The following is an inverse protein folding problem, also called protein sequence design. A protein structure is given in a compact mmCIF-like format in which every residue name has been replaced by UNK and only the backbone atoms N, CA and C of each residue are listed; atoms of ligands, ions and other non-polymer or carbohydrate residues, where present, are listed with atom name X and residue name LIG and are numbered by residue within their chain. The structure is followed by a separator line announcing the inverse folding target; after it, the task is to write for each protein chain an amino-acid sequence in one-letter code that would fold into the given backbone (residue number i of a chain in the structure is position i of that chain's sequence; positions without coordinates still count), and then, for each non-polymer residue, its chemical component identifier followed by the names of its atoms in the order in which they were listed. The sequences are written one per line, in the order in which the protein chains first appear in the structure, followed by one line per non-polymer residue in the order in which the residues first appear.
data_IF_526706064165
#
_entry.id   IF_526706064165
#
_cell.length_a   1.000
_cell.length_b   1.000
_cell.length_c   1.000
_cell.angle_alpha   90.00
_cell.angle_beta   90.00
_cell.angle_gamma   90.00
#
_symmetry.space_group_name_H-M   'P 1'
#
loop_
_entity.id
_entity.type
_entity.pdbx_description
1 polymer ?
#
# COMPACT_ATOMS: atom_id res chain seq x y z
N UNK A 1 0.46 30.85 19.60
CA UNK A 1 0.13 29.98 18.52
C UNK A 1 1.49 30.29 17.12
N UNK A 2 2.34 29.65 16.88
CA UNK A 2 3.58 29.69 15.94
C UNK A 2 2.45 30.22 14.54
N UNK A 3 2.64 30.89 13.66
CA UNK A 3 2.11 30.73 12.61
C UNK A 3 2.92 30.58 11.61
N UNK A 4 3.35 29.18 10.96
CA UNK A 4 4.62 28.95 10.21
C UNK A 4 3.47 28.74 9.10
N UNK A 5 4.10 29.43 8.27
CA UNK A 5 3.61 29.89 6.81
C UNK A 5 3.64 28.34 5.84
N UNK A 6 2.02 28.84 5.15
CA UNK A 6 1.59 27.34 4.75
C UNK A 6 2.34 26.20 4.19
N UNK A 7 2.89 25.35 4.96
CA UNK A 7 3.83 23.91 4.99
C UNK A 7 2.63 23.32 4.19
N UNK A 8 3.29 22.98 2.61
CA UNK A 8 2.71 21.91 2.23
C UNK A 8 2.74 20.30 3.03
N UNK A 9 1.94 19.54 2.90
CA UNK A 9 1.66 18.64 3.77
C UNK A 9 1.54 17.45 2.90
N UNK A 10 2.86 16.62 2.96
CA UNK A 10 3.11 15.44 2.15
C UNK A 10 2.47 14.72 2.85
N UNK A 11 1.52 14.06 1.83
CA UNK A 11 0.56 12.49 2.01
C UNK A 11 1.40 11.51 1.59
N UNK A 12 1.75 9.92 1.83
CA UNK A 12 1.81 9.04 1.00
C UNK A 12 0.87 8.08 1.12
N UNK A 13 1.02 7.82 -0.12
CA UNK A 13 -0.22 6.59 -0.45
C UNK A 13 0.27 5.40 -1.20
N UNK A 14 0.22 3.80 -0.04
CA UNK A 14 1.05 2.86 -0.85
C UNK A 14 -0.21 2.25 -1.58
N UNK A 15 0.61 2.32 -3.12
CA UNK A 15 -0.86 1.51 -4.03
C UNK A 15 -0.77 0.04 -4.01
N UNK A 16 -2.15 -0.89 -3.61
CA UNK A 16 -2.32 -2.14 -3.85
C UNK A 16 -2.99 -2.65 -5.13
N UNK A 17 -2.47 -3.55 -5.39
CA UNK A 17 -3.27 -4.55 -6.68
C UNK A 17 -4.83 -4.91 -6.38
N UNK A 18 -6.33 -4.24 -6.52
CA UNK A 18 -7.45 -4.53 -6.49
C UNK A 18 -7.79 -4.33 -5.25
N UNK A 19 -6.95 -3.65 -4.28
CA UNK A 19 -7.62 -3.00 -2.59
C UNK A 19 -7.89 -1.64 -2.39
N UNK A 20 -7.16 -0.75 -3.43
CA UNK A 20 -7.09 0.89 -3.55
C UNK A 20 -6.55 1.40 -4.59
N UNK A 21 -6.05 0.87 -5.51
CA UNK A 21 -5.82 1.12 -6.60
C UNK A 21 -6.61 2.20 -8.09
N UNK A 22 -8.28 1.46 -7.84
CA UNK A 22 -9.09 1.99 -8.64
C UNK A 22 -9.05 3.59 -8.50
N UNK A 23 -9.56 4.09 -10.09
CA UNK A 23 -9.79 5.52 -10.05
C UNK A 23 -10.94 6.38 -9.49
N UNK A 24 -11.88 5.25 -9.13
CA UNK A 24 -12.81 5.78 -8.08
C UNK A 24 -12.17 6.14 -7.16
N UNK A 25 -11.03 5.63 -6.30
CA UNK A 25 -10.38 5.78 -4.95
C UNK A 25 -9.38 6.95 -5.30
N UNK A 26 -8.71 7.38 -6.12
CA UNK A 26 -7.97 8.29 -6.67
C UNK A 26 -9.01 9.91 -6.67
N UNK A 27 -10.14 9.49 -6.99
CA UNK A 27 -11.66 10.57 -7.06
C UNK A 27 -11.52 11.19 -5.54
N UNK A 28 -12.37 9.74 -4.75
CA UNK A 28 -12.07 10.43 -3.29
C UNK A 28 -10.51 10.79 -2.85
N UNK A 29 -9.60 10.19 -3.11
CA UNK A 29 -8.24 11.15 -2.24
C UNK A 29 -8.42 12.38 -2.92
N UNK A 30 -8.77 12.98 -3.80
CA UNK A 30 -8.25 14.23 -4.45
C UNK A 30 -9.52 15.14 -3.67
N UNK A 31 -10.58 14.65 -3.57
CA UNK A 31 -11.64 15.37 -2.54
C UNK A 31 -11.25 15.34 -1.23
N UNK A 32 -10.54 14.60 -0.68
CA UNK A 32 -9.88 14.90 0.68
C UNK A 32 -8.69 15.75 0.79
N UNK A 33 -7.89 15.33 -0.30
CA UNK A 33 -6.56 16.30 -0.02
C UNK A 33 -6.54 17.86 -0.33
N UNK A 34 -7.64 18.15 -0.83
CA UNK A 34 -8.29 19.45 -1.50
C UNK A 34 -8.27 20.62 -0.66
N UNK A 35 -9.05 19.81 1.00
CA UNK A 35 -8.81 20.50 2.24
C UNK A 35 -7.59 21.32 2.85
N UNK A 36 -6.34 20.81 2.70
CA UNK A 36 -5.60 21.70 3.26
C UNK A 36 -4.37 21.67 1.28
N UNK A 37 -3.39 22.60 1.62
CA UNK A 37 -2.46 22.31 0.71
C UNK A 37 -1.42 21.49 0.79
N UNK A 38 -1.61 20.43 -0.43
CA UNK A 38 -1.22 18.89 -0.03
C UNK A 38 0.01 18.69 -1.46
N UNK A 39 0.54 17.57 -1.11
CA UNK A 39 1.37 16.96 -2.07
C UNK A 39 1.06 15.89 -1.51
N UNK A 40 1.17 14.75 -2.83
CA UNK A 40 0.85 12.83 -3.24
C UNK A 40 2.44 12.85 -3.65
N UNK A 41 2.86 11.29 -2.72
CA UNK A 41 3.60 10.39 -2.96
C UNK A 41 3.10 9.35 -3.06
N UNK A 42 3.30 8.60 -4.47
CA UNK A 42 2.26 7.27 -4.43
C UNK A 42 3.80 6.09 -4.38
N UNK A 43 3.86 5.62 -3.75
CA UNK A 43 4.43 4.38 -2.94
C UNK A 43 3.92 2.86 -3.92
N UNK A 44 4.56 2.50 -4.76
CA UNK A 44 4.56 1.04 -5.11
C UNK A 44 4.57 0.24 -4.34
N UNK A 45 3.62 -0.93 -3.97
CA UNK A 45 3.47 -1.76 -2.80
C UNK A 45 4.96 -2.93 -2.69
N UNK A 46 5.73 -3.00 -1.51
CA UNK A 46 6.76 -3.76 -1.75
C UNK A 46 6.62 -5.09 -1.22
N UNK A 47 6.50 -6.27 -1.92
CA UNK A 47 5.78 -7.70 -1.18
C UNK A 47 6.82 -7.86 -0.06
N UNK A 48 6.35 -8.74 0.83
CA UNK A 48 7.06 -9.27 1.60
C UNK A 48 6.62 -11.04 1.78
N UNK A 49 7.23 -11.64 2.55
CA UNK A 49 7.11 -12.88 2.86
C UNK A 49 6.22 -13.21 3.82
N UNK A 50 4.56 -13.88 2.54
CA UNK A 50 3.73 -14.00 4.23
C UNK A 50 2.83 -12.72 3.48
N UNK A 51 3.01 -12.23 2.67
CA UNK A 51 1.62 -11.08 2.54
C UNK A 51 0.26 -11.72 1.29
N UNK A 52 -0.42 -11.63 1.18
CA UNK A 52 -1.05 -11.76 -0.05
C UNK A 52 -1.73 -10.50 -0.74
N UNK A 53 -0.69 -9.44 -0.62
CA UNK A 53 -1.12 -8.49 -1.61
C UNK A 53 0.04 -8.37 -2.61
N UNK A 54 -0.35 -7.90 -3.90
CA UNK A 54 0.46 -7.48 -4.67
C UNK A 54 0.99 -6.00 -4.98
N UNK A 55 1.95 -5.25 -5.77
CA UNK A 55 2.17 -4.41 -5.97
C UNK A 55 1.39 -4.03 -7.42
N UNK A 56 0.32 -2.77 -7.73
CA UNK A 56 -0.09 -2.34 -8.79
C UNK A 56 0.59 -2.20 -10.04
N UNK A 57 0.17 -2.89 -11.01
CA UNK A 57 0.56 -2.98 -12.29
C UNK A 57 1.36 -1.14 -13.09
N UNK A 58 2.17 -0.87 -14.07
CA UNK A 58 2.71 0.18 -13.93
C UNK A 58 1.79 0.71 -14.68
N UNK A 59 1.28 0.55 -15.38
CA UNK A 59 -0.62 1.58 -16.08
C UNK A 59 -1.06 1.49 -15.42
N UNK A 60 -1.65 1.14 -14.48
CA UNK A 60 -2.78 1.37 -13.22
C UNK A 60 -1.95 2.37 -12.42
N UNK A 61 -0.57 2.39 -11.78
CA UNK A 61 -0.01 3.42 -11.01
C UNK A 61 -0.34 4.49 -12.03
N UNK A 62 0.13 5.12 -13.11
CA UNK A 62 0.44 5.93 -13.77
C UNK A 62 -0.86 6.57 -14.11
N UNK A 63 -2.15 6.05 -14.46
CA UNK A 63 -3.71 5.70 -14.55
C UNK A 63 -3.96 6.52 -13.39
N UNK A 64 -3.47 6.22 -12.47
CA UNK A 64 -4.00 6.74 -11.01
C UNK A 64 -3.44 7.89 -10.95
N UNK A 65 -2.14 8.44 -10.62
CA UNK A 65 -1.43 9.33 -10.98
C UNK A 65 -1.58 10.51 -12.22
N UNK A 66 -1.88 10.22 -12.90
CA UNK A 66 -2.87 11.35 -13.82
C UNK A 66 -3.87 11.31 -13.52
N UNK A 67 -5.26 10.82 -12.93
CA UNK A 67 -6.26 11.00 -12.10
C UNK A 67 -5.63 11.80 -11.50
N UNK A 68 -5.07 12.14 -10.83
CA UNK A 68 -4.98 12.76 -9.49
C UNK A 68 -4.22 14.12 -10.13
N UNK A 69 -3.10 13.99 -10.70
CA UNK A 69 -2.63 15.36 -11.69
C UNK A 69 -3.56 16.32 -12.18
N UNK A 70 -4.29 15.43 -12.93
CA UNK A 70 -5.21 16.35 -14.09
C UNK A 70 -6.68 17.08 -12.87
N UNK A 71 -6.48 16.69 -11.42
CA UNK A 71 -7.29 17.34 -10.65
C UNK A 71 -6.52 18.01 -9.53
N UNK A 72 -5.08 18.71 -10.27
CA UNK A 72 -4.63 19.63 -9.52
C UNK A 72 -3.77 19.55 -8.51
N UNK A 73 -3.61 18.20 -8.00
CA UNK A 73 -2.76 18.00 -7.02
C UNK A 73 -1.92 16.99 -7.44
N UNK A 74 -0.61 17.78 -7.12
CA UNK A 74 1.07 17.48 -7.37
C UNK A 74 1.09 16.29 -6.89
N UNK A 75 1.26 14.45 -7.77
CA UNK A 75 1.60 13.57 -7.40
C UNK A 75 2.38 12.98 -7.82
N UNK A 76 3.40 12.48 -7.01
CA UNK A 76 5.01 11.99 -7.79
C UNK A 76 4.95 10.29 -7.11
N UNK A 77 5.80 9.79 -8.08
CA UNK A 77 5.33 8.08 -7.49
C UNK A 77 7.10 7.81 -7.38
N UNK A 78 7.19 7.38 -6.20
CA UNK A 78 8.33 6.59 -5.30
C UNK A 78 8.64 5.84 -6.56
N UNK A 79 9.86 6.02 -7.47
CA UNK A 79 10.50 4.99 -7.71
C UNK A 79 11.77 4.16 -6.93
N UNK A 80 11.76 3.22 -7.15
CA UNK A 80 12.93 2.42 -6.64
C UNK A 80 13.88 2.79 -7.21
N UNK A 81 15.07 3.75 -7.50
CA UNK A 81 16.34 3.91 -8.02
C UNK A 81 17.05 2.22 -8.22
N UNK A 82 17.05 1.90 -9.60
CA UNK A 82 17.66 0.66 -10.26
C UNK A 82 16.63 0.35 -10.89
N UNK A 83 14.98 0.28 -10.90
CA UNK A 83 14.14 -0.85 -11.70
C UNK A 83 14.78 -0.97 -13.25
N UNK A 84 15.41 0.38 -13.94
CA UNK A 84 15.55 0.08 -14.93
C UNK A 84 16.41 -0.28 -15.26
N UNK A 85 17.46 -0.77 -14.57
CA UNK A 85 18.87 -1.33 -14.88
C UNK A 85 19.31 -2.45 -13.84
N UNK A 86 17.90 -3.22 -12.96
CA UNK A 86 18.46 -4.21 -12.41
C UNK A 86 19.19 -3.68 -10.88
N UNK A 87 19.33 -2.89 -10.61
CA UNK A 87 19.49 -2.04 -9.39
C UNK A 87 18.78 -1.64 -8.17
N UNK A 88 17.36 -2.77 -8.23
CA UNK A 88 16.22 -1.65 -7.23
C UNK A 88 16.86 -2.25 -5.48
N UNK A 89 16.19 -1.50 -5.43
CA UNK A 89 16.84 -2.06 -3.80
C UNK A 89 16.09 -2.45 -2.80
N UNK A 90 16.24 -3.70 -2.10
CA UNK A 90 15.26 -4.44 -1.13
C UNK A 90 16.02 -5.41 -0.40
N UNK A 91 17.54 -5.66 -0.26
CA UNK A 91 18.32 -6.31 0.14
C UNK A 91 19.19 -6.39 1.36
N UNK A 92 18.89 -4.92 2.45
CA UNK A 92 18.91 -4.92 3.75
C UNK A 92 17.50 -5.72 4.72
N UNK A 93 17.79 -7.17 4.40
CA UNK A 93 17.29 -7.79 5.40
C UNK A 93 18.86 -8.04 5.91
N UNK A 94 19.12 -6.98 7.05
CA UNK A 94 20.43 -7.08 8.08
C UNK A 94 19.38 -8.31 8.65
N UNK A 95 20.40 -9.44 9.12
CA UNK A 95 20.20 -10.38 10.04
C UNK A 95 19.90 -9.98 11.42
N UNK A 96 18.69 -9.51 11.43
CA UNK A 96 18.08 -8.68 12.95
C UNK A 96 17.84 -10.05 13.88
N UNK A 97 18.43 -10.67 14.70
CA UNK A 97 18.33 -11.49 15.26
C UNK A 97 17.08 -10.35 16.57
N UNK A 98 15.81 -11.49 15.96
CA UNK A 98 14.70 -10.64 17.36
C UNK A 98 14.81 -10.50 18.72
N UNK A 99 15.12 -10.10 18.95
CA UNK A 99 15.40 -9.85 20.85
C UNK A 99 14.20 -10.06 21.29
N UNK A 100 12.44 -10.18 20.47
CA UNK A 100 11.39 -9.74 20.88
C UNK A 100 11.02 -10.73 21.20
N UNK A 101 10.24 -11.19 22.34
CA UNK A 101 9.32 -12.30 22.55
C UNK A 101 8.17 -12.48 22.28
N UNK A 102 8.53 -11.58 21.14
CA UNK A 102 6.61 -11.13 20.48
C UNK A 102 5.77 -12.34 19.63
N UNK A 103 6.61 -13.02 18.65
CA UNK A 103 6.47 -14.31 17.95
C UNK A 103 5.91 -15.70 18.66
N UNK A 104 6.46 -16.11 19.63
CA UNK A 104 5.80 -17.12 20.29
C UNK A 104 4.09 -16.75 20.73
N UNK A 105 3.83 -15.78 21.02
CA UNK A 105 2.19 -15.55 20.84
C UNK A 105 1.61 -15.55 20.14
N UNK A 106 2.18 -15.44 18.80
CA UNK A 106 1.31 -15.56 17.84
C UNK A 106 1.00 -17.13 16.75
N UNK A 107 2.55 -17.40 17.15
CA UNK A 107 2.26 -18.87 16.80
C UNK A 107 1.05 -20.33 17.07
N UNK A 108 1.23 -19.50 18.75
CA UNK A 108 0.44 -20.09 19.38
C UNK A 108 -1.87 -20.14 18.98
N UNK A 109 -1.58 -19.01 18.78
CA UNK A 109 -3.04 -18.86 18.28
C UNK A 109 -3.18 -19.38 16.96
N UNK A 110 -2.63 -19.43 15.96
CA UNK A 110 -2.64 -19.81 14.99
C UNK A 110 -2.71 -21.34 15.30
N UNK A 111 -1.86 -22.26 15.39
CA UNK A 111 -2.07 -23.68 16.24
C UNK A 111 -2.90 -24.35 16.69
N UNK A 112 -4.13 -23.55 17.17
CA UNK A 112 -5.36 -23.68 18.00
C UNK A 112 -6.79 -23.51 17.41
N UNK A 113 -7.18 -23.26 16.31
CA UNK A 113 -8.19 -23.23 15.26
C UNK A 113 -8.13 -24.62 14.42
N UNK A 114 -9.06 -25.86 15.22
CA UNK A 114 -9.01 -26.81 14.24
C UNK A 114 -10.44 -25.94 12.60
N UNK A 115 -9.94 -26.60 11.46
CA UNK A 115 -10.58 -25.72 10.77
C UNK A 115 -11.85 -26.55 11.03
N UNK A 116 -12.97 -25.12 10.72
CA UNK A 116 -14.32 -25.56 10.78
C UNK A 116 -15.17 -25.87 10.01
N UNK A 117 -15.76 -27.34 9.78
CA UNK A 117 -15.94 -27.97 8.56
C UNK A 117 -17.73 -27.32 8.29
N UNK A 118 -17.34 -27.31 6.86
CA UNK A 118 -18.82 -26.51 6.41
C UNK A 118 -19.41 -27.77 5.78
N UNK A 119 -21.03 -27.57 5.71
CA UNK A 119 -21.75 -28.49 5.40
C UNK A 119 -22.13 -28.94 4.14
N UNK A 120 -21.75 -29.78 3.97
CA UNK A 120 -21.85 -30.03 2.18
C UNK A 120 -23.38 -31.20 2.07
N UNK A 121 -24.26 -30.00 0.91
CA UNK A 121 -25.37 -30.96 0.40
C UNK A 121 -26.38 -29.68 -0.06
N UNK A 122 -26.58 -29.15 -1.03
CA UNK A 122 -27.85 -28.64 -1.46
C UNK A 122 -27.81 -29.09 -2.82
N UNK A 123 -28.30 -30.84 -2.94
CA UNK A 123 -28.15 -31.10 -4.66
C UNK A 123 -29.38 -30.18 -5.67
N UNK A 124 -29.73 -29.96 -7.04
CA UNK A 124 -30.70 -29.59 -7.47
C UNK A 124 -31.81 -30.83 -7.86
N UNK A 125 -33.18 -29.74 -8.13
CA UNK A 125 -34.02 -30.35 -8.45
C UNK A 125 -34.87 -29.44 -8.46
#
# INVERSE_FOLDING_TARGET
LVNRPRANVTFEYTLIKGVNDDLALADKLVKLLRQLPSKLNLIPFNPFPGTDYECSDEATIRAFQERIMSKGILATVRRTRGQDIDAACGQLVGKVADRTRRQSTHRSKLAGKEPMQLPVGVEAA
#
